data_IF_820866230251
#
_entry.id   IF_820866230251
#
_cell.length_a   1.000
_cell.length_b   1.000
_cell.length_c   1.000
_cell.angle_alpha   90.00
_cell.angle_beta   90.00
_cell.angle_gamma   90.00
#
_symmetry.space_group_name_H-M   'P 1'
#
loop_
_entity.id
_entity.type
_entity.pdbx_description
1 polymer ?
#
# COMPACT_ATOMS: atom_id res chain seq x y z
N UNK A 1 3.26 12.81 2.26
CA UNK A 1 2.15 11.89 1.60
C UNK A 1 1.85 12.11 0.29
N UNK A 2 2.09 13.23 -0.48
CA UNK A 2 1.79 13.84 -2.36
C UNK A 2 2.49 12.85 -3.14
N UNK A 3 3.87 12.18 -2.60
CA UNK A 3 4.51 11.64 -3.15
C UNK A 3 4.31 10.20 -3.87
N UNK A 4 4.02 9.47 -2.39
CA UNK A 4 3.45 8.26 -2.31
C UNK A 4 2.19 8.08 -3.16
N UNK A 5 1.32 8.98 -3.27
CA UNK A 5 0.20 9.16 -3.55
C UNK A 5 0.50 9.25 -5.09
N UNK A 6 1.11 10.15 -5.87
CA UNK A 6 1.59 9.90 -7.09
C UNK A 6 2.26 8.33 -7.48
N UNK A 7 3.23 8.03 -6.71
CA UNK A 7 3.93 6.58 -6.88
C UNK A 7 2.47 5.24 -7.31
N UNK A 8 2.05 5.59 -6.25
CA UNK A 8 0.58 4.60 -6.20
C UNK A 8 -0.17 4.38 -7.25
N UNK A 9 -0.68 5.83 -7.67
CA UNK A 9 -1.76 6.21 -8.73
C UNK A 9 -0.48 5.77 -10.26
N UNK A 10 0.29 6.12 -10.43
CA UNK A 10 1.60 6.01 -11.27
C UNK A 10 1.47 4.40 -11.54
N UNK A 11 2.00 3.39 -10.48
CA UNK A 11 1.77 2.69 -10.71
C UNK A 11 0.77 1.50 -11.02
N UNK A 12 -0.63 2.02 -10.27
CA UNK A 12 -1.92 1.35 -10.77
C UNK A 12 -2.05 1.63 -12.06
N UNK A 13 -2.03 2.90 -12.81
CA UNK A 13 -1.84 3.27 -14.09
C UNK A 13 -1.13 2.49 -15.34
N UNK A 14 -0.01 2.65 -14.65
CA UNK A 14 1.25 1.84 -15.74
C UNK A 14 0.86 0.23 -15.94
N UNK A 15 0.87 -0.35 -14.34
CA UNK A 15 0.37 -1.99 -14.74
C UNK A 15 -0.78 -2.53 -15.65
N UNK A 16 -1.75 -1.90 -15.29
CA UNK A 16 -2.91 -1.44 -16.10
C UNK A 16 -2.86 -1.42 -17.95
N UNK A 17 -1.99 -0.15 -18.20
CA UNK A 17 -1.52 -0.03 -19.40
C UNK A 17 -0.91 -1.22 -19.75
N UNK A 18 0.64 -1.52 -19.44
CA UNK A 18 1.02 -2.79 -19.95
C UNK A 18 0.09 -3.55 -19.73
N UNK A 19 -1.42 -3.99 -19.57
CA UNK A 19 -1.58 -4.93 -19.83
C UNK A 19 -2.63 -4.73 -21.03
N UNK A 20 -2.87 -4.28 -21.68
CA UNK A 20 -3.09 -3.90 -23.32
C UNK A 20 -3.18 -4.77 -24.07
N UNK A 21 -4.20 -5.78 -24.81
CA UNK A 21 -4.01 -6.70 -25.44
C UNK A 21 -3.40 -6.50 -27.00
N UNK A 22 -2.51 -5.90 -26.80
CA UNK A 22 -1.86 -5.48 -28.54
C UNK A 22 -2.00 -6.65 -29.38
N UNK A 23 -1.74 -7.81 -28.98
CA UNK A 23 -1.42 -8.90 -30.32
C UNK A 23 -1.65 -10.70 -29.15
N UNK A 24 -2.15 -10.62 -28.33
CA UNK A 24 -2.69 -11.63 -27.51
C UNK A 24 -3.33 -11.19 -26.28
N UNK A 25 -4.15 -11.86 -25.91
CA UNK A 25 -4.80 -11.66 -24.70
C UNK A 25 -4.38 -12.07 -23.47
N UNK A 26 -3.19 -12.53 -23.92
CA UNK A 26 -2.43 -13.20 -22.26
C UNK A 26 -1.76 -11.53 -20.98
N UNK A 27 -1.43 -10.66 -21.73
CA UNK A 27 -0.97 -9.34 -20.58
C UNK A 27 -2.09 -9.08 -20.13
N UNK A 28 -3.84 -9.34 -20.13
CA UNK A 28 -4.75 -9.30 -19.32
C UNK A 28 -4.73 -9.99 -18.28
N UNK A 29 -3.60 -11.03 -18.24
CA UNK A 29 -3.55 -11.92 -16.99
C UNK A 29 -3.18 -11.34 -15.71
N UNK A 30 -2.18 -10.11 -16.27
CA UNK A 30 -0.95 -9.37 -15.05
C UNK A 30 -2.06 -8.50 -14.94
N UNK A 31 -2.71 -7.94 -15.16
CA UNK A 31 -3.69 -6.47 -14.42
C UNK A 31 -4.63 -7.63 -13.58
N UNK A 32 -4.97 -8.73 -13.59
CA UNK A 32 -5.53 -9.34 -13.45
C UNK A 32 -5.36 -10.09 -11.63
N UNK A 33 -4.16 -10.59 -12.08
CA UNK A 33 -3.32 -11.29 -10.80
C UNK A 33 -2.76 -9.99 -10.11
N UNK A 34 -2.09 -8.94 -10.40
CA UNK A 34 -2.06 -7.90 -9.38
C UNK A 34 -2.71 -7.34 -8.80
N UNK A 35 -4.78 -7.50 -9.21
CA UNK A 35 -5.26 -6.77 -8.18
C UNK A 35 -5.67 -7.80 -7.76
N UNK A 36 -5.37 -9.68 -7.46
CA UNK A 36 -5.95 -10.26 -7.20
C UNK A 36 -4.84 -10.61 -5.87
N UNK A 37 -3.79 -10.26 -6.13
CA UNK A 37 -2.37 -10.53 -5.55
C UNK A 37 -2.80 -8.90 -4.19
N UNK A 38 -3.09 -7.71 -4.45
CA UNK A 38 -2.84 -6.63 -3.82
C UNK A 38 -4.21 -6.98 -2.78
N UNK A 39 -5.53 -7.54 -3.15
CA UNK A 39 -6.75 -7.37 -2.11
C UNK A 39 -6.03 -8.81 -1.46
N UNK A 40 -5.54 -9.96 -1.55
CA UNK A 40 -5.33 -10.57 -0.60
C UNK A 40 -4.40 -10.26 0.41
N UNK A 41 -3.16 -10.14 -0.31
CA UNK A 41 -1.86 -10.11 0.31
C UNK A 41 -2.15 -8.70 1.34
N UNK A 42 -2.91 -6.92 0.68
CA UNK A 42 -3.20 -6.16 1.59
C UNK A 42 -4.42 -6.61 2.43
N UNK A 43 -5.44 -7.01 2.52
CA UNK A 43 -6.38 -7.38 3.20
C UNK A 43 -5.87 -8.14 4.35
N UNK A 44 -5.22 -9.41 4.37
CA UNK A 44 -4.39 -9.77 5.88
C UNK A 44 -3.33 -9.28 6.31
N UNK A 45 -2.81 -8.39 5.27
CA UNK A 45 -1.40 -7.64 5.74
C UNK A 45 -2.38 -6.61 7.30
N UNK A 46 -3.65 -5.89 6.46
CA UNK A 46 -4.17 -4.74 7.46
C UNK A 46 -4.99 -5.60 8.56
N UNK A 47 -5.42 -6.50 9.06
CA UNK A 47 -6.03 -7.24 9.60
C UNK A 47 -4.92 -7.32 10.66
N UNK A 48 -4.15 -8.51 10.30
CA UNK A 48 -2.77 -8.76 10.69
C UNK A 48 -1.40 -7.17 11.72
N UNK A 49 -1.50 -6.56 11.05
CA UNK A 49 -1.21 -4.83 11.78
C UNK A 49 -2.14 -4.36 12.66
N UNK A 50 -3.53 -4.19 12.28
CA UNK A 50 -4.33 -3.51 13.17
C UNK A 50 -4.50 -4.38 14.34
N UNK A 51 -4.94 -5.72 14.74
CA UNK A 51 -4.68 -6.59 15.49
C UNK A 51 -3.62 -6.57 16.61
N UNK A 52 -2.33 -6.66 15.53
CA UNK A 52 -1.08 -7.06 16.78
C UNK A 52 -0.87 -5.79 17.33
N UNK A 53 -1.21 -4.48 16.74
CA UNK A 53 -1.07 -2.72 17.30
C UNK A 53 -2.26 -3.14 18.84
N UNK A 54 -3.07 -3.82 18.69
CA UNK A 54 -4.74 -3.44 19.49
C UNK A 54 -4.09 -4.54 20.75
N UNK A 55 -3.82 -5.20 20.19
CA UNK A 55 -3.30 -6.53 20.94
C UNK A 55 -2.36 -6.16 21.98
N UNK A 56 -0.85 -5.30 21.32
CA UNK A 56 -0.08 -4.39 22.35
C UNK A 56 -0.18 -3.28 23.64
N UNK A 57 -1.00 -2.84 22.58
CA UNK A 57 -2.26 -1.40 23.55
C UNK A 57 -3.12 -2.19 24.59
N UNK A 58 -4.04 -3.18 24.13
CA UNK A 58 -4.52 -3.93 25.58
C UNK A 58 -3.78 -4.08 26.45
N UNK A 59 -2.90 -5.57 26.08
CA UNK A 59 -1.60 -5.67 27.17
C UNK A 59 -1.39 -4.37 27.69
N UNK A 60 -0.68 -3.23 27.38
CA UNK A 60 -0.05 -1.93 28.49
C UNK A 60 -1.46 -2.05 29.46
N UNK A 61 -2.85 -1.90 28.63
CA UNK A 61 -3.85 -1.15 29.83
C UNK A 61 -4.05 -2.27 30.60
N UNK A 62 -3.86 -3.66 30.25
CA UNK A 62 -4.14 -4.18 31.89
C UNK A 62 -3.10 -4.22 32.69
N UNK A 63 -2.13 -3.93 32.32
CA UNK A 63 -0.86 -3.99 33.51
C UNK A 63 -1.21 -2.21 33.80
N UNK A 64 -1.16 -1.53 32.91
CA UNK A 64 -2.23 -0.09 33.87
C UNK A 64 -3.42 -0.24 34.81
N UNK A 65 -4.28 -0.61 34.29
CA UNK A 65 -5.78 -0.64 35.13
C UNK A 65 -6.05 -1.69 36.03
N UNK A 66 -5.33 -3.31 35.52
CA UNK A 66 -5.89 -4.19 36.63
C UNK A 66 -4.68 -4.74 37.58
N UNK A 67 -3.59 -4.48 36.93
CA UNK A 67 -2.18 -4.81 37.83
C UNK A 67 -1.67 -3.66 38.66
N UNK A 68 -2.53 -2.49 38.10
CA UNK A 68 -2.04 -1.28 38.71
C UNK A 68 -0.47 -0.84 39.37
N UNK A 69 0.66 -1.76 38.04
CA UNK A 69 1.51 -1.56 38.18
C UNK A 69 2.61 -0.65 36.79
N UNK A 70 1.97 0.63 36.79
CA UNK A 70 2.20 1.74 36.77
C UNK A 70 3.85 1.94 37.10
N UNK A 71 4.77 2.03 36.38
CA UNK A 71 6.26 2.52 36.70
C UNK A 71 7.60 1.04 36.86
N UNK A 72 6.87 0.15 36.72
CA UNK A 72 7.47 -1.31 36.66
C UNK A 72 8.29 -1.75 35.32
N UNK A 73 8.96 -2.74 35.86
CA UNK A 73 10.17 -3.32 34.35
C UNK A 73 8.77 -3.64 33.63
N UNK A 74 7.68 -4.38 34.12
CA UNK A 74 6.40 -4.98 33.37
C UNK A 74 5.72 -3.79 32.58
N UNK A 75 5.29 -2.79 33.33
CA UNK A 75 4.94 -1.36 32.30
C UNK A 75 5.37 -1.00 31.28
N UNK A 76 7.25 -0.97 31.62
CA UNK A 76 8.40 -0.52 30.54
C UNK A 76 8.43 -1.42 29.69
N UNK A 77 8.17 -2.41 29.99
CA UNK A 77 8.13 -3.47 28.38
C UNK A 77 6.79 -3.41 27.57
N UNK A 78 5.88 -3.36 28.13
CA UNK A 78 4.11 -3.19 27.17
C UNK A 78 4.50 -1.64 27.01
N UNK A 79 4.70 -1.08 27.24
CA UNK A 79 4.94 0.74 26.86
C UNK A 79 5.72 0.19 25.23
N UNK A 80 6.86 0.04 25.45
CA UNK A 80 7.33 -0.28 24.24
C UNK A 80 6.74 -1.23 22.91
N UNK A 81 5.90 -2.30 23.24
CA UNK A 81 5.55 -3.20 22.62
C UNK A 81 4.11 -2.19 22.01
N UNK A 82 3.35 -1.61 22.65
CA UNK A 82 2.85 -0.43 22.53
C UNK A 82 3.07 0.65 21.73
N UNK A 83 4.04 1.36 21.46
CA UNK A 83 5.25 2.23 20.93
C UNK A 83 5.25 2.18 19.12
N UNK A 84 5.38 0.14 19.15
CA UNK A 84 5.88 -0.42 18.24
C UNK A 84 4.56 -0.60 17.13
N UNK A 85 3.18 -1.00 17.90
CA UNK A 85 2.00 -1.12 17.67
C UNK A 85 1.23 0.06 17.24
N UNK A 86 1.98 1.54 17.52
CA UNK A 86 0.81 2.69 17.25
C UNK A 86 0.70 3.22 15.58
N UNK A 87 1.93 2.61 15.39
CA UNK A 87 2.10 2.75 13.48
C UNK A 87 1.43 1.58 12.75
N UNK A 88 1.44 0.51 13.62
CA UNK A 88 0.63 -0.13 13.10
C UNK A 88 -1.18 -0.34 12.70
N UNK A 89 -1.53 -0.06 14.31
CA UNK A 89 -2.83 0.27 13.95
C UNK A 89 -3.81 1.22 13.90
N UNK A 90 -2.51 2.84 13.75
CA UNK A 90 -3.07 4.14 13.46
C UNK A 90 -2.92 4.49 12.00
N UNK A 91 -1.82 3.70 11.52
CA UNK A 91 -1.05 4.83 10.19
C UNK A 91 -1.88 3.40 9.41
N UNK A 92 -0.86 2.18 9.66
CA UNK A 92 -0.14 1.36 8.03
C UNK A 92 -1.38 0.71 8.10
N UNK A 93 -2.08 0.01 9.01
CA UNK A 93 -3.26 -0.91 8.33
C UNK A 93 -4.30 0.06 8.15
N UNK A 94 -4.72 1.35 8.86
CA UNK A 94 -5.92 2.10 8.31
C UNK A 94 -5.30 1.99 6.69
N UNK A 95 -4.56 2.63 6.06
CA UNK A 95 -3.70 3.26 5.34
C UNK A 95 -3.91 2.14 4.19
N UNK A 96 -4.20 0.56 3.74
CA UNK A 96 -3.97 -0.33 3.11
C UNK A 96 -5.84 -0.54 2.83
N UNK A 97 -6.76 -0.14 3.02
CA UNK A 97 -7.57 -0.10 2.68
C UNK A 97 -7.69 0.48 1.65
N UNK A 98 -7.90 1.79 1.62
CA UNK A 98 -7.56 3.11 0.38
C UNK A 98 -6.66 2.70 -0.64
N UNK A 99 -5.61 2.29 -0.15
CA UNK A 99 -4.64 1.72 -1.33
C UNK A 99 -5.27 0.81 -2.42
N UNK A 100 -5.78 -0.33 -1.12
CA UNK A 100 -6.47 -1.54 -2.72
C UNK A 100 -7.57 -0.94 -3.35
N UNK A 101 -8.71 0.16 -2.83
CA UNK A 101 -10.16 0.62 -3.16
C UNK A 101 -9.68 1.75 -4.68
N UNK A 102 -8.53 2.37 -3.88
CA UNK A 102 -7.90 3.46 -5.50
C UNK A 102 -7.19 2.49 -6.02
N UNK A 103 -6.16 1.57 -6.15
CA UNK A 103 -5.48 0.85 -6.89
C UNK A 103 -6.62 0.16 -7.77
N UNK A 104 -7.05 -0.56 -7.22
CA UNK A 104 -9.07 -1.09 -8.25
C UNK A 104 -9.56 -0.26 -9.28
N UNK A 105 -9.66 0.97 -8.41
CA UNK A 105 -10.65 1.63 -9.03
C UNK A 105 -9.96 2.91 -10.15
N UNK A 106 -8.63 3.22 -10.24
CA UNK A 106 -8.73 3.70 -10.78
C UNK A 106 -7.37 2.72 -12.23
N UNK A 107 -7.06 2.11 -11.54
CA UNK A 107 -6.38 0.70 -12.51
C UNK A 107 -7.46 -0.12 -13.16
N UNK A 108 -9.00 -0.10 -12.94
CA UNK A 108 -9.80 -0.56 -14.05
C UNK A 108 -10.18 0.57 -15.17
N UNK A 109 -10.15 1.77 -14.05
CA UNK A 109 -10.52 3.12 -15.52
C UNK A 109 -9.12 3.24 -16.21
N UNK A 110 -8.02 2.77 -15.87
CA UNK A 110 -6.91 2.97 -16.98
C UNK A 110 -6.66 1.91 -18.17
N UNK A 111 -7.32 0.87 -17.56
CA UNK A 111 -7.82 -1.05 -18.34
C UNK A 111 -8.44 -0.67 -19.40
N UNK A 112 -9.58 0.22 -19.08
CA UNK A 112 -10.90 0.27 -19.85
C UNK A 112 -9.88 1.42 -21.17
N UNK A 113 -9.40 2.12 -20.79
CA UNK A 113 -8.68 3.27 -21.70
C UNK A 113 -7.64 2.09 -22.90
N UNK A 114 -6.66 1.46 -21.82
CA UNK A 114 -5.80 0.37 -22.14
C UNK A 114 -6.47 -0.67 -23.84
N UNK A 115 -7.35 -1.00 -23.59
CA UNK A 115 -8.32 -1.70 -24.69
C UNK A 115 -8.50 -1.20 -25.76
N UNK A 116 -9.18 0.59 -25.49
CA UNK A 116 -9.51 1.13 -26.77
C UNK A 116 -9.20 1.15 -27.80
N UNK A 117 -9.47 0.64 -28.88
CA UNK A 117 -9.01 0.71 -30.51
C UNK A 117 -7.77 1.72 -30.40
N UNK A 118 -8.21 2.87 -30.39
CA UNK A 118 -6.99 4.05 -30.60
C UNK A 118 -5.81 4.64 -29.99
N UNK A 119 -6.51 4.01 -28.64
CA UNK A 119 -5.26 3.69 -28.01
C UNK A 119 -4.28 2.45 -27.74
N UNK A 120 -4.90 1.11 -28.00
CA UNK A 120 -4.00 0.30 -27.52
C UNK A 120 -3.01 0.19 -28.00
N UNK A 121 -2.44 0.08 -29.11
CA UNK A 121 -1.53 0.19 -29.75
C UNK A 121 -0.08 1.25 -29.24
N UNK A 122 -0.43 1.94 -28.57
CA UNK A 122 0.56 3.38 -28.09
C UNK A 122 0.33 3.14 -26.37
N UNK A 123 -0.91 1.95 -25.90
CA UNK A 123 -0.68 2.04 -24.35
C UNK A 123 0.42 1.68 -23.54
N UNK A 124 1.37 0.17 -24.06
CA UNK A 124 2.55 -0.33 -23.64
C UNK A 124 3.75 0.95 -23.18
N UNK A 125 3.44 1.80 -23.99
CA UNK A 125 4.93 2.63 -24.49
C UNK A 125 4.55 3.91 -23.60
N UNK A 126 3.26 4.18 -23.30
CA UNK A 126 2.40 5.12 -22.33
C UNK A 126 2.40 4.48 -20.70
N UNK A 127 2.64 3.53 -20.93
CA UNK A 127 2.70 2.17 -19.70
C UNK A 127 3.96 2.57 -18.97
N UNK A 128 5.30 2.54 -20.18
CA UNK A 128 6.45 2.72 -19.46
C UNK A 128 6.86 4.03 -19.34
N UNK A 129 6.33 5.47 -19.88
CA UNK A 129 6.57 6.43 -19.52
C UNK A 129 5.78 6.88 -17.55
N UNK A 130 4.67 6.13 -17.70
CA UNK A 130 4.22 6.70 -16.62
C UNK A 130 4.46 5.76 -15.54
N UNK A 131 5.63 4.59 -15.83
CA UNK A 131 6.03 3.46 -14.66
C UNK A 131 7.57 4.34 -14.57
N UNK A 132 7.94 4.95 -15.17
CA UNK A 132 9.27 5.95 -15.13
C UNK A 132 8.71 7.29 -13.65
N UNK A 133 7.79 7.30 -13.96
CA UNK A 133 7.45 8.53 -12.97
C UNK A 133 7.09 8.25 -11.92
N UNK A 134 6.47 6.85 -11.85
CA UNK A 134 6.10 6.11 -10.24
C UNK A 134 7.33 5.85 -10.03
N UNK A 135 8.59 5.30 -10.18
CA UNK A 135 9.83 4.96 -9.58
C UNK A 135 10.10 6.04 -9.18
N UNK A 136 10.37 7.17 -9.87
CA UNK A 136 10.97 8.55 -9.64
C UNK A 136 10.52 9.20 -8.45
N UNK A 137 9.30 8.86 -8.22
CA UNK A 137 7.90 9.86 -6.93
C UNK A 137 8.08 8.67 -5.99
N UNK A 138 8.50 6.98 -6.19
CA UNK A 138 8.83 6.25 -5.38
C UNK A 138 10.42 6.73 -4.66
N UNK A 139 11.03 6.61 -5.25
CA UNK A 139 12.59 6.94 -5.21
C UNK A 139 12.82 8.33 -4.57
N UNK A 140 12.00 9.41 -4.54
CA UNK A 140 12.16 10.61 -4.43
C UNK A 140 11.61 10.65 -2.89
N UNK A 141 10.26 9.63 -2.58
CA UNK A 141 9.67 10.06 -1.32
C UNK A 141 11.03 8.96 -0.09
N UNK A 142 11.67 7.87 -0.83
CA UNK A 142 12.37 7.44 0.21
C UNK A 142 13.50 7.97 0.49
N UNK A 143 14.55 8.62 -0.30
CA UNK A 143 15.73 8.90 -0.61
C UNK A 143 15.82 10.59 -0.18
N UNK A 144 15.09 11.17 -0.72
CA UNK A 144 15.06 12.33 -0.34
C UNK A 144 14.61 13.27 1.13
N UNK A 145 14.03 12.11 1.55
CA UNK A 145 12.99 12.35 3.40
C UNK A 145 14.41 11.87 4.30
N UNK A 146 15.53 11.34 3.73
CA UNK A 146 16.39 11.30 5.10
C UNK A 146 16.90 12.56 5.01
N UNK A 147 16.94 12.60 6.71
CA UNK A 147 17.67 13.96 7.10
C UNK A 147 18.82 13.95 7.28
N UNK A 148 19.36 14.78 6.67
CA UNK A 148 20.89 15.28 6.52
C UNK A 148 21.00 14.97 7.96
N UNK A 149 22.33 14.21 8.43
CA UNK A 149 23.18 14.34 9.63
C UNK A 149 24.01 15.41 9.37
#
# INVERSE_FOLDING_TARGET
MFNIFIAIFSFALAFALFSAPVSSPEPVSFFISFLISIAVFGLFQAVFMANAGGAWDNAKKVVEVEYKEKGTELHAATVVGDTVGDPYKDTSSVALNPIIKFTTLFGLLAMEISISEAFRASAPYVGGVVFLIGLFFAWRSFYKMRARE
#
